data_IF_951392050013
#
_entry.id   IF_951392050013
#
_cell.length_a   1.000
_cell.length_b   1.000
_cell.length_c   1.000
_cell.angle_alpha   90.00
_cell.angle_beta   90.00
_cell.angle_gamma   90.00
#
_symmetry.space_group_name_H-M   'P 1'
#
loop_
_entity.id
_entity.type
_entity.pdbx_description
1 polymer ?
#
# COMPACT_ATOMS: atom_id res chain seq x y z
N UNK A 1 20.66 -30.12 14.72
CA UNK A 1 19.55 -29.92 13.78
C UNK A 1 18.57 -28.49 14.34
N UNK A 2 18.29 -28.15 12.76
CA UNK A 2 18.08 -26.38 13.01
C UNK A 2 16.72 -26.85 13.26
N UNK A 3 16.11 -26.36 14.52
CA UNK A 3 14.40 -26.27 14.65
C UNK A 3 13.61 -25.42 13.18
N UNK A 4 12.85 -26.21 12.67
CA UNK A 4 11.45 -25.72 11.55
C UNK A 4 10.86 -24.99 11.97
N UNK A 5 11.32 -23.70 12.11
CA UNK A 5 10.09 -22.30 12.66
C UNK A 5 8.65 -22.46 11.47
N UNK A 6 8.16 -22.59 12.28
CA UNK A 6 6.49 -23.07 11.97
C UNK A 6 5.90 -21.58 11.66
N UNK A 7 5.61 -21.91 10.96
CA UNK A 7 4.90 -20.28 10.39
C UNK A 7 3.76 -19.56 11.39
N UNK A 8 4.06 -18.95 11.39
CA UNK A 8 2.34 -18.35 12.21
C UNK A 8 1.79 -17.60 11.76
N UNK A 9 1.51 -17.47 10.52
CA UNK A 9 0.49 -17.13 9.72
C UNK A 9 -0.14 -18.42 8.94
N UNK A 10 -1.36 -18.30 8.35
CA UNK A 10 -1.90 -19.74 7.93
C UNK A 10 -1.12 -19.86 6.21
N UNK A 11 -0.67 -20.66 5.48
CA UNK A 11 -0.32 -20.91 4.19
C UNK A 11 -1.62 -20.24 3.49
N UNK A 12 -1.08 -19.17 2.74
CA UNK A 12 -1.93 -18.49 1.34
C UNK A 12 -1.66 -18.55 0.45
N UNK A 13 -2.33 -18.78 -0.43
CA UNK A 13 -1.49 -18.92 -1.99
C UNK A 13 -1.82 -17.73 -2.38
N UNK A 14 -0.99 -17.75 -4.25
CA UNK A 14 -1.04 -16.35 -4.80
C UNK A 14 -2.33 -15.93 -4.98
N UNK A 15 -3.63 -17.32 -5.32
CA UNK A 15 -5.01 -16.59 -5.76
C UNK A 15 -5.65 -15.97 -4.59
N UNK A 16 -5.42 -16.69 -3.26
CA UNK A 16 -5.58 -15.95 -2.24
C UNK A 16 -5.60 -14.12 -2.11
N UNK A 17 -4.31 -13.88 -2.38
CA UNK A 17 -3.13 -13.22 -2.34
C UNK A 17 -3.95 -12.06 -3.39
N UNK A 18 -4.50 -12.26 -4.60
CA UNK A 18 -5.24 -11.50 -5.43
C UNK A 18 -5.91 -11.18 -5.23
N UNK A 19 -7.49 -12.39 -4.71
CA UNK A 19 -8.59 -11.91 -4.23
C UNK A 19 -8.43 -10.89 -3.25
N UNK A 20 -7.52 -10.84 -2.12
CA UNK A 20 -7.69 -9.67 -1.09
C UNK A 20 -6.82 -8.24 -1.73
N UNK A 21 -5.78 -8.40 -2.08
CA UNK A 21 -5.72 -7.09 -3.02
C UNK A 21 -6.93 -6.19 -3.74
N UNK A 22 -8.04 -7.15 -4.67
CA UNK A 22 -9.11 -6.89 -5.62
C UNK A 22 -10.00 -6.46 -4.31
N UNK A 23 -10.23 -6.55 -2.90
CA UNK A 23 -10.84 -6.30 -1.97
C UNK A 23 -10.49 -4.92 -1.43
N UNK A 24 -9.04 -5.03 -1.65
CA UNK A 24 -8.62 -3.57 -0.68
C UNK A 24 -8.90 -2.93 -1.78
N UNK A 25 -8.71 -2.90 -2.84
CA UNK A 25 -8.52 -1.93 -4.20
C UNK A 25 -10.21 -1.18 -4.17
N UNK A 26 -11.30 -2.33 -3.87
CA UNK A 26 -12.62 -1.56 -4.19
C UNK A 26 -12.74 -0.52 -2.85
N UNK A 27 -12.38 -1.06 -1.33
CA UNK A 27 -12.03 -0.48 -0.04
C UNK A 27 -11.52 0.73 -0.40
N UNK A 28 -10.27 1.02 -1.09
CA UNK A 28 -9.77 2.04 -1.22
C UNK A 28 -10.92 3.18 -1.66
N UNK A 29 -11.13 2.32 -3.00
CA UNK A 29 -11.85 3.40 -3.70
C UNK A 29 -12.90 3.68 -3.15
N UNK A 30 -13.73 3.27 -2.52
CA UNK A 30 -15.19 3.79 -1.36
C UNK A 30 -14.46 4.72 -0.71
N UNK A 31 -13.07 4.34 -0.15
CA UNK A 31 -12.93 5.55 1.07
C UNK A 31 -12.69 6.84 0.14
N UNK A 32 -12.14 6.66 -0.98
CA UNK A 32 -11.24 7.80 -1.56
C UNK A 32 -12.47 8.75 -2.05
N UNK A 33 -13.76 7.90 -2.39
CA UNK A 33 -14.84 8.96 -2.91
C UNK A 33 -15.99 9.06 -1.67
N UNK A 34 -15.43 8.47 -0.29
CA UNK A 34 -16.49 8.75 0.17
C UNK A 34 -16.34 10.46 0.77
N UNK A 35 -15.43 11.36 0.26
CA UNK A 35 -15.63 13.07 1.16
C UNK A 35 -14.04 13.47 0.30
N UNK A 36 -14.15 14.77 0.21
CA UNK A 36 -13.19 15.48 -0.13
C UNK A 36 -11.82 16.14 0.41
N UNK A 37 -11.95 15.37 1.36
CA UNK A 37 -10.39 15.23 2.69
C UNK A 37 -9.14 14.72 2.20
N UNK A 38 -8.61 15.84 1.93
CA UNK A 38 -7.29 15.21 1.30
C UNK A 38 -6.52 14.63 2.10
N UNK A 39 -5.91 13.31 1.31
CA UNK A 39 -5.07 12.28 1.84
C UNK A 39 -3.58 12.64 2.32
N UNK A 40 -3.25 12.24 3.14
CA UNK A 40 -1.76 12.36 3.40
C UNK A 40 -1.42 10.90 3.48
N UNK A 41 -0.21 10.46 2.65
CA UNK A 41 0.51 9.01 2.74
C UNK A 41 1.58 9.32 2.91
N UNK A 42 2.18 8.62 4.46
CA UNK A 42 3.95 8.53 4.74
C UNK A 42 4.89 7.34 3.94
N UNK A 43 5.41 7.85 3.65
CA UNK A 43 6.65 7.10 2.53
C UNK A 43 8.06 7.17 2.99
N UNK A 44 8.36 6.17 3.36
CA UNK A 44 9.17 5.84 4.13
C UNK A 44 10.45 4.98 2.62
N UNK A 45 10.59 4.64 1.79
CA UNK A 45 11.20 3.85 1.27
C UNK A 45 11.46 2.15 1.56
N UNK A 46 10.35 1.80 2.94
CA UNK A 46 10.27 0.44 3.28
C UNK A 46 9.21 0.04 2.36
N UNK A 47 9.69 -1.85 2.25
CA UNK A 47 8.26 -2.54 2.25
C UNK A 47 6.99 -2.13 2.40
N UNK A 48 6.61 -1.92 3.17
CA UNK A 48 5.18 -1.75 4.23
C UNK A 48 4.30 -0.17 3.33
N UNK A 49 5.28 0.75 3.41
CA UNK A 49 5.00 2.15 2.72
C UNK A 49 5.24 2.33 1.26
N UNK A 50 5.83 1.53 1.01
CA UNK A 50 5.66 1.24 -0.73
C UNK A 50 4.46 0.82 -1.14
N UNK A 51 4.30 -0.88 -0.40
CA UNK A 51 2.90 -1.76 -0.63
C UNK A 51 1.89 -0.76 -0.81
N UNK A 52 1.74 0.09 0.12
CA UNK A 52 0.55 0.80 0.68
C UNK A 52 0.44 2.02 -0.31
N UNK A 53 1.15 2.86 -0.71
CA UNK A 53 1.86 3.94 -1.84
C UNK A 53 1.10 2.92 -3.08
N UNK A 54 1.52 2.07 -3.34
CA UNK A 54 1.02 1.19 -4.85
C UNK A 54 0.09 0.48 -4.54
N UNK A 55 -0.75 0.25 -3.51
CA UNK A 55 -2.23 0.22 -3.44
C UNK A 55 -2.87 0.80 -3.66
N UNK A 56 -2.55 2.07 -3.34
CA UNK A 56 -3.38 3.27 -3.52
C UNK A 56 -3.65 4.15 -4.83
N UNK A 57 -2.33 4.07 -5.43
CA UNK A 57 -1.90 4.20 -6.69
C UNK A 57 -2.96 3.20 -7.79
N UNK A 58 -2.85 2.25 -7.33
CA UNK A 58 -3.21 1.31 -8.58
C UNK A 58 -4.64 1.63 -8.76
N UNK A 59 -5.14 1.49 -7.08
CA UNK A 59 -6.90 1.58 -7.22
C UNK A 59 -7.34 2.54 -7.28
N UNK A 60 -7.05 4.08 -7.49
CA UNK A 60 -7.41 5.34 -8.08
C UNK A 60 -7.08 5.23 -9.49
N UNK A 61 -5.70 4.55 -10.20
CA UNK A 61 -5.64 4.77 -11.61
C UNK A 61 -6.77 3.98 -12.38
N UNK A 62 -7.69 3.38 -11.77
CA UNK A 62 -8.94 2.32 -12.01
C UNK A 62 -9.82 3.43 -12.44
N UNK A 63 -10.30 3.98 -11.37
CA UNK A 63 -10.92 4.74 -11.47
C UNK A 63 -11.35 5.56 -12.51
N UNK A 64 -12.59 5.83 -12.71
CA UNK A 64 -13.04 7.49 -14.05
C UNK A 64 -12.32 8.65 -13.28
N UNK A 65 -11.87 8.72 -14.93
CA UNK A 65 -10.77 10.51 -14.44
C UNK A 65 -11.53 11.43 -13.96
N UNK A 66 -12.67 11.45 -13.57
CA UNK A 66 -13.45 12.61 -13.04
C UNK A 66 -14.28 12.46 -12.17
N UNK A 67 -13.90 11.25 -11.25
CA UNK A 67 -13.62 11.15 -9.79
C UNK A 67 -12.26 11.01 -8.98
N UNK A 68 -11.39 11.39 -10.24
CA UNK A 68 -9.99 11.46 -9.24
C UNK A 68 -9.33 12.77 -8.85
N UNK A 69 -11.02 13.36 -8.20
CA UNK A 69 -10.21 14.62 -8.09
C UNK A 69 -9.82 14.92 -6.23
N UNK A 70 -9.84 14.29 -5.45
CA UNK A 70 -9.19 13.79 -4.16
C UNK A 70 -8.09 14.29 -4.17
N UNK A 71 -7.25 14.82 -3.55
CA UNK A 71 -5.61 15.53 -3.30
C UNK A 71 -5.16 14.61 -2.58
N UNK A 72 -3.94 13.82 -3.25
CA UNK A 72 -3.09 12.79 -1.92
C UNK A 72 -1.42 13.75 -1.93
N UNK A 73 -1.23 13.95 -0.59
CA UNK A 73 -0.09 14.02 0.12
C UNK A 73 0.90 13.47 -0.14
N UNK A 74 1.78 12.98 -0.94
CA UNK A 74 2.85 11.60 -0.56
C UNK A 74 3.98 12.35 0.45
N UNK A 75 4.09 12.51 1.39
CA UNK A 75 5.46 12.94 2.74
C UNK A 75 6.09 12.20 2.72
N UNK A 76 7.57 12.18 2.46
CA UNK A 76 8.58 11.55 2.90
C UNK A 76 9.88 12.41 3.85
N UNK A 77 10.36 11.83 5.59
CA UNK A 77 11.03 12.50 5.90
C UNK A 77 12.34 12.13 5.76
N UNK A 78 13.70 13.17 5.58
CA UNK A 78 15.07 12.97 5.62
C UNK A 78 14.97 12.67 6.69
N UNK A 79 15.78 12.12 6.98
CA UNK A 79 16.43 11.93 8.75
C UNK A 79 17.63 12.28 8.54
N UNK A 80 18.18 12.61 7.32
CA UNK A 80 20.02 12.33 7.39
C UNK A 80 20.67 11.31 7.53
N UNK A 81 19.93 10.27 7.97
CA UNK A 81 20.55 8.24 8.09
C UNK A 81 20.65 7.95 6.70
N UNK A 82 21.32 8.16 5.88
CA UNK A 82 21.21 6.91 4.71
C UNK A 82 20.54 5.79 4.70
N UNK A 83 20.12 5.11 4.56
CA UNK A 83 19.97 3.20 4.58
C UNK A 83 21.34 2.48 4.44
N UNK A 84 21.58 1.93 5.13
CA UNK A 84 22.98 0.98 4.39
C UNK A 84 22.83 0.38 3.45
N UNK A 85 24.22 0.54 2.67
CA UNK A 85 23.85 -0.16 1.45
C UNK A 85 24.00 -1.53 1.73
N UNK A 86 22.81 -2.18 0.61
CA UNK A 86 22.56 -3.61 0.78
C UNK A 86 23.42 -4.45 0.05
N UNK A 87 24.29 -4.85 0.15
CA UNK A 87 25.23 -5.73 -1.23
C UNK A 87 25.12 -7.14 -0.91
#
# INVERSE_FOLDING_TARGET
MKAIQKSLFPERTTAELIKDIEKLTQEIQELYCLDEIPWVLGYSGGKDSTAVLQLVWNAIATLPVEKRTKKIYVMTTDTRVENPYVS
#
